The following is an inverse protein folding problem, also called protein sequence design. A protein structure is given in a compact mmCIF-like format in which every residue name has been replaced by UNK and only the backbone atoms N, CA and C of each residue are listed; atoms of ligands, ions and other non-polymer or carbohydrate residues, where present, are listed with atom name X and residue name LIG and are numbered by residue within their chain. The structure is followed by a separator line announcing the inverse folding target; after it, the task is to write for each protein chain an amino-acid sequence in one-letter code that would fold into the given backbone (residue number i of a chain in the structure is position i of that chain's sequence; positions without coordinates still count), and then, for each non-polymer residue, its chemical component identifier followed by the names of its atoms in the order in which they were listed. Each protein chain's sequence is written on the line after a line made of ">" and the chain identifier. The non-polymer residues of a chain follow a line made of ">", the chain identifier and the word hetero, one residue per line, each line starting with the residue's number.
data_IF_198950315114
#
_entry.id   IF_198950315114
#
_cell.length_a   1.000
_cell.length_b   1.000
_cell.length_c   1.000
_cell.angle_alpha   90.00
_cell.angle_beta   90.00
_cell.angle_gamma   90.00
#
_symmetry.space_group_name_H-M   'P 1'
#
loop_
_entity.id
_entity.type
_entity.pdbx_description
1 polymer ?
#
# COMPACT_ATOMS: atom_id res chain seq x y z
N UNK A 1 -2.43 -21.74 9.12
CA UNK A 1 -2.22 -21.92 7.33
C UNK A 1 -2.54 -20.93 6.80
N UNK A 2 -2.10 -20.66 5.25
CA UNK A 2 -2.75 -19.82 4.48
C UNK A 2 -3.07 -20.83 3.27
N UNK A 3 -4.83 -20.37 2.71
CA UNK A 3 -5.20 -20.73 1.83
C UNK A 3 -5.09 -19.90 0.38
N UNK A 4 -4.87 -20.93 -0.58
CA UNK A 4 -4.95 -19.68 -2.24
C UNK A 4 -5.85 -20.26 -3.07
N UNK A 5 -6.35 -19.89 -3.52
CA UNK A 5 -7.36 -20.20 -4.43
C UNK A 5 -6.68 -20.52 -5.86
N UNK A 6 -6.23 -21.77 -6.20
CA UNK A 6 -5.88 -21.99 -7.55
C UNK A 6 -6.57 -22.39 -8.35
N UNK A 7 -7.79 -22.15 -8.44
CA UNK A 7 -9.04 -21.86 -9.93
C UNK A 7 -9.27 -23.35 -9.98
N UNK A 8 -10.02 -23.54 -10.92
CA UNK A 8 -11.21 -24.75 -11.48
C UNK A 8 -10.09 -25.71 -11.92
N UNK A 9 -10.79 -27.39 -11.23
CA UNK A 9 -9.88 -28.02 -11.89
C UNK A 9 -11.02 -29.61 -12.06
N UNK A 10 -10.51 -30.19 -12.98
CA UNK A 10 -11.36 -31.54 -13.46
C UNK A 10 -10.95 -32.46 -12.59
N UNK A 11 -11.92 -33.43 -12.24
CA UNK A 11 -11.35 -34.51 -11.77
C UNK A 11 -10.93 -35.50 -13.12
N UNK A 12 -10.07 -36.12 -13.63
CA UNK A 12 -9.72 -36.78 -14.69
C UNK A 12 -9.76 -38.29 -14.34
N UNK A 13 -9.44 -38.56 -12.67
CA UNK A 13 -8.78 -40.25 -12.75
C UNK A 13 -9.31 -40.12 -11.11
N UNK A 14 -9.95 -41.31 -10.57
CA UNK A 14 -9.68 -41.32 -9.05
C UNK A 14 -9.25 -42.61 -9.30
N UNK A 15 -8.53 -43.35 -7.95
CA UNK A 15 -8.40 -44.25 -7.47
C UNK A 15 -7.95 -44.72 -6.19
N UNK A 16 -8.11 -46.14 -5.74
CA UNK A 16 -7.82 -46.61 -4.01
C UNK A 16 -5.94 -46.97 -3.98
N UNK A 17 -5.15 -46.33 -3.50
CA UNK A 17 -4.35 -47.10 -2.87
C UNK A 17 -4.16 -47.33 -1.13
N UNK A 18 -3.10 -48.37 -0.59
CA UNK A 18 -2.81 -48.39 0.40
C UNK A 18 -1.80 -47.68 1.00
N UNK A 19 -1.97 -46.86 1.76
CA UNK A 19 -1.50 -45.86 2.92
C UNK A 19 -0.35 -46.53 3.32
N UNK A 20 0.94 -45.77 3.52
CA UNK A 20 1.70 -47.02 4.52
C UNK A 20 1.56 -47.28 5.63
N UNK A 21 0.27 -46.56 6.40
CA UNK A 21 -0.53 -46.83 7.40
C UNK A 21 -1.07 -47.79 7.55
N UNK A 22 -1.41 -48.85 6.44
CA UNK A 22 -1.77 -50.43 6.07
C UNK A 22 -3.61 -49.57 5.38
N UNK A 23 -3.91 -48.44 6.14
CA UNK A 23 -5.49 -48.03 5.36
C UNK A 23 -5.61 -47.64 3.82
N UNK A 24 -7.08 -47.99 3.43
CA UNK A 24 -6.84 -47.93 2.16
C UNK A 24 -7.57 -45.96 2.07
N UNK A 25 -6.67 -45.59 1.43
CA UNK A 25 -6.69 -43.61 -0.08
C UNK A 25 -7.39 -44.13 -0.54
N UNK A 26 -8.30 -43.11 -1.15
CA UNK A 26 -8.87 -42.45 -2.09
C UNK A 26 -7.71 -41.77 -3.05
N UNK A 27 -6.99 -41.39 -4.34
CA UNK A 27 -6.84 -40.29 -5.05
C UNK A 27 -7.38 -40.30 -6.28
N UNK A 28 -7.50 -38.61 -6.31
CA UNK A 28 -7.72 -38.39 -7.86
C UNK A 28 -6.47 -37.81 -8.18
N UNK A 29 -6.75 -37.65 -9.72
CA UNK A 29 -5.75 -36.65 -10.55
C UNK A 29 -6.68 -35.17 -10.81
N UNK A 30 -6.23 -34.41 -10.39
CA UNK A 30 -6.61 -33.03 -11.10
C UNK A 30 -6.40 -32.21 -11.75
N UNK A 31 -7.03 -32.32 -13.32
CA UNK A 31 -6.65 -31.49 -14.25
C UNK A 31 -6.85 -29.65 -14.16
N UNK A 32 -6.45 -28.80 -14.38
CA UNK A 32 -6.58 -27.28 -14.50
C UNK A 32 -7.31 -26.87 -15.66
N UNK A 33 -8.24 -26.13 -15.22
CA UNK A 33 -9.22 -25.86 -16.82
C UNK A 33 -8.51 -24.40 -17.41
N UNK A 34 -8.81 -24.82 -18.96
CA UNK A 34 -7.48 -23.76 -19.92
C UNK A 34 -8.43 -22.21 -19.63
N UNK A 35 -7.94 -21.75 -19.89
CA UNK A 35 -8.20 -20.39 -19.57
C UNK A 35 -8.30 -18.93 -18.47
N UNK A 36 -8.19 -20.14 -17.37
CA UNK A 36 -7.59 -19.29 -16.03
C UNK A 36 -6.48 -18.23 -15.95
N UNK A 37 -6.42 -17.75 -15.24
CA UNK A 37 -5.33 -16.71 -14.79
C UNK A 37 -4.05 -18.19 -14.57
N UNK A 38 -2.64 -17.29 -14.81
CA UNK A 38 -1.79 -18.20 -14.06
C UNK A 38 -1.58 -18.40 -12.72
N UNK A 39 -0.96 -19.45 -12.33
CA UNK A 39 -0.90 -19.72 -11.00
C UNK A 39 0.30 -18.79 -10.34
N UNK A 40 -0.21 -17.96 -8.97
CA UNK A 40 0.81 -17.42 -8.37
C UNK A 40 2.51 -17.93 -8.22
N UNK A 41 2.20 -19.39 -7.86
CA UNK A 41 3.29 -19.90 -7.92
C UNK A 41 4.34 -20.00 -9.26
N UNK A 42 3.57 -19.89 -10.19
CA UNK A 42 4.11 -20.11 -11.57
C UNK A 42 4.75 -18.39 -12.12
N UNK A 43 4.19 -17.62 -11.80
CA UNK A 43 4.71 -16.50 -12.20
C UNK A 43 5.80 -16.27 -11.28
N UNK A 44 5.79 -16.47 -10.32
CA UNK A 44 7.31 -16.79 -8.95
C UNK A 44 8.59 -17.27 -9.73
N UNK A 45 8.14 -18.24 -10.55
CA UNK A 45 9.46 -19.38 -10.58
C UNK A 45 9.13 -18.96 -12.74
N UNK A 46 8.43 -18.35 -13.03
CA UNK A 46 9.00 -18.16 -14.74
C UNK A 46 9.56 -16.34 -14.41
N UNK A 47 10.73 -16.35 -15.26
CA UNK A 47 11.43 -15.39 -15.34
C UNK A 47 10.71 -15.25 -17.59
N UNK A 48 9.46 -13.88 -17.50
CA UNK A 48 9.28 -13.68 -18.26
C UNK A 48 9.52 -14.13 -19.89
N UNK A 49 9.15 -15.28 -20.16
CA UNK A 49 9.67 -16.05 -21.90
C UNK A 49 8.33 -16.03 -22.30
N UNK A 50 7.92 -14.43 -22.93
CA UNK A 50 7.15 -14.49 -23.89
C UNK A 50 8.02 -12.63 -24.71
N UNK A 51 8.41 -12.38 -25.51
CA UNK A 51 9.01 -12.53 -26.80
C UNK A 51 10.20 -12.51 -26.67
N UNK A 52 10.80 -13.54 -27.99
CA UNK A 52 12.19 -12.66 -28.65
C UNK A 52 12.86 -13.94 -29.22
N UNK A 53 12.45 -13.99 -30.77
CA UNK A 53 12.53 -14.87 -31.69
C UNK A 53 14.28 -14.78 -31.59
N UNK A 54 14.77 -15.92 -31.89
CA UNK A 54 16.51 -16.04 -32.24
C UNK A 54 16.96 -14.85 -32.37
N UNK A 55 18.49 -15.45 -31.36
CA UNK A 55 19.59 -15.57 -31.62
C UNK A 55 20.86 -15.47 -30.31
N UNK A 56 21.35 -16.52 -29.96
CA UNK A 56 22.43 -16.67 -29.57
C UNK A 56 22.63 -17.53 -28.43
N UNK A 57 23.62 -18.34 -28.53
CA UNK A 57 24.26 -19.35 -27.41
C UNK A 57 25.16 -18.63 -26.13
N UNK A 58 24.44 -19.31 -25.25
CA UNK A 58 25.44 -18.91 -23.88
C UNK A 58 25.40 -20.06 -22.89
N UNK A 59 26.56 -20.14 -22.43
CA UNK A 59 27.07 -21.39 -21.53
C UNK A 59 26.27 -21.94 -20.51
N UNK A 60 25.79 -23.14 -20.41
CA UNK A 60 25.03 -23.86 -18.97
C UNK A 60 26.54 -23.80 -17.95
N UNK A 61 26.95 -22.91 -16.91
CA UNK A 61 27.56 -23.36 -15.77
C UNK A 61 27.28 -22.27 -14.63
N UNK A 62 26.48 -22.60 -13.39
CA UNK A 62 26.43 -22.21 -12.43
C UNK A 62 26.14 -20.32 -11.96
N UNK A 63 24.53 -19.99 -11.99
CA UNK A 63 24.01 -18.58 -11.37
C UNK A 63 23.35 -18.89 -10.50
N UNK A 64 23.52 -18.30 -9.39
CA UNK A 64 22.07 -17.36 -8.31
C UNK A 64 20.93 -16.62 -8.78
N UNK A 65 19.45 -16.77 -8.04
CA UNK A 65 18.50 -15.75 -8.94
C UNK A 65 18.56 -14.47 -9.02
N UNK A 66 19.49 -14.42 -9.28
CA UNK A 66 19.44 -12.85 -9.26
C UNK A 66 20.48 -12.20 -10.45
N UNK A 67 19.77 -12.36 -11.86
CA UNK A 67 20.55 -11.50 -13.01
C UNK A 67 19.24 -11.67 -14.31
N UNK A 68 18.64 -11.27 -13.73
CA UNK A 68 16.92 -11.14 -14.50
C UNK A 68 17.58 -9.66 -15.22
N UNK A 69 17.13 -10.21 -16.96
CA UNK A 69 17.60 -9.33 -17.49
C UNK A 69 16.52 -7.70 -17.58
N UNK A 70 15.41 -8.14 -16.96
CA UNK A 70 14.90 -6.65 -16.68
C UNK A 70 14.68 -5.65 -15.22
N UNK A 71 16.17 -6.22 -14.48
CA UNK A 71 16.49 -5.17 -13.28
C UNK A 71 16.99 -4.01 -13.82
N UNK A 72 16.39 -2.74 -13.67
CA UNK A 72 16.81 -1.61 -14.01
C UNK A 72 17.64 -0.43 -12.81
N UNK A 73 17.08 -0.96 -11.97
CA UNK A 73 17.94 -0.67 -9.83
C UNK A 73 17.82 -1.73 -9.11
N UNK A 74 19.07 -1.78 -8.58
CA UNK A 74 18.98 -3.34 -7.52
C UNK A 74 18.15 -2.71 -6.30
N UNK A 75 18.23 -1.58 -5.92
CA UNK A 75 18.42 -0.55 -4.82
C UNK A 75 17.82 0.60 -5.17
N UNK A 76 16.74 1.49 -5.56
CA UNK A 76 16.30 3.07 -5.42
C UNK A 76 16.51 3.81 -4.12
N UNK A 77 16.38 2.34 -2.48
CA UNK A 77 17.04 3.39 -1.49
C UNK A 77 18.28 3.58 -1.14
N UNK A 78 19.13 3.23 -2.24
CA UNK A 78 20.67 2.98 -1.55
C UNK A 78 21.04 2.87 -0.12
N UNK A 79 20.66 1.63 0.52
CA UNK A 79 20.75 0.94 1.50
C UNK A 79 20.09 2.07 2.52
N UNK A 80 19.13 2.57 2.33
CA UNK A 80 18.54 3.58 3.57
C UNK A 80 17.10 3.04 4.13
N UNK A 81 16.49 1.89 3.28
CA UNK A 81 15.68 1.02 4.08
C UNK A 81 16.20 -0.58 4.03
N UNK A 82 15.65 -1.19 5.41
CA UNK A 82 16.17 -2.21 6.10
C UNK A 82 15.91 -3.53 4.32
N UNK A 83 15.55 -2.56 3.72
CA UNK A 83 14.80 -4.02 2.45
C UNK A 83 15.33 -3.62 1.39
N UNK A 84 15.86 -4.30 0.39
CA UNK A 84 16.54 -3.84 -0.66
C UNK A 84 14.92 -3.28 -1.85
N UNK A 85 14.35 -2.21 -2.60
CA UNK A 85 14.00 -2.12 -3.37
C UNK A 85 14.05 -1.93 -4.74
N UNK A 86 14.15 -2.69 -5.28
CA UNK A 86 14.73 -3.10 -6.76
C UNK A 86 13.22 -2.66 -7.71
N UNK A 87 14.00 -2.09 -9.04
CA UNK A 87 13.24 -1.57 -9.95
C UNK A 87 13.42 -2.32 -10.84
N UNK A 88 11.93 -3.18 -11.46
CA UNK A 88 11.92 -3.62 -12.87
C UNK A 88 11.30 -3.63 -13.56
N UNK A 89 11.86 -3.62 -15.25
CA UNK A 89 11.10 -2.57 -16.33
C UNK A 89 11.45 -3.85 -17.00
N UNK A 90 10.25 -4.62 -17.51
CA UNK A 90 10.29 -5.83 -18.67
C UNK A 90 9.24 -5.45 -19.36
N UNK A 91 8.76 -3.82 -20.11
CA UNK A 91 8.14 -3.37 -21.03
C UNK A 91 8.93 -2.51 -22.22
N UNK A 92 10.14 -1.98 -21.19
CA UNK A 92 10.92 -0.97 -22.34
C UNK A 92 12.05 -0.96 -21.58
N UNK A 93 13.37 0.00 -22.28
CA UNK A 93 14.74 0.01 -21.73
C UNK A 93 13.98 1.33 -20.48
N UNK A 94 13.35 1.95 -20.26
CA UNK A 94 13.49 3.36 -19.63
C UNK A 94 13.86 3.07 -18.00
N UNK A 95 14.39 4.21 -17.56
CA UNK A 95 14.89 3.98 -16.12
C UNK A 95 14.19 5.19 -15.53
N UNK A 96 13.77 4.94 -14.30
CA UNK A 96 13.35 6.13 -13.39
C UNK A 96 13.89 7.42 -13.47
N UNK A 97 13.42 8.90 -13.88
CA UNK A 97 13.93 9.73 -13.44
C UNK A 97 15.14 10.28 -12.84
N UNK A 98 15.64 10.53 -12.28
CA UNK A 98 16.93 10.99 -10.71
C UNK A 98 16.08 11.57 -9.84
N UNK A 99 15.91 11.16 -8.97
CA UNK A 99 15.44 11.54 -7.44
C UNK A 99 16.31 11.58 -6.41
N UNK A 100 16.10 11.96 -5.14
CA UNK A 100 16.69 11.54 -3.95
C UNK A 100 15.98 10.88 -3.31
N UNK A 101 16.08 9.51 -2.45
CA UNK A 101 15.76 8.84 -2.15
C UNK A 101 15.74 9.44 -0.20
N UNK A 102 14.81 9.36 0.40
CA UNK A 102 14.84 9.97 1.38
C UNK A 102 13.67 9.20 2.70
N UNK A 103 13.36 8.70 3.43
CA UNK A 103 12.81 7.65 4.72
C UNK A 103 11.95 8.51 5.82
N UNK A 104 12.69 10.01 6.12
CA UNK A 104 12.63 10.91 6.90
C UNK A 104 11.43 11.86 6.31
N UNK A 105 10.56 12.61 7.20
CA UNK A 105 9.92 14.13 6.32
C UNK A 105 10.55 14.52 6.67
N UNK A 106 10.72 15.81 5.33
CA UNK A 106 11.37 16.85 5.06
C UNK A 106 10.49 18.02 5.87
N UNK A 107 10.56 18.84 6.84
CA UNK A 107 9.84 19.70 6.76
C UNK A 107 10.19 21.25 6.55
N UNK A 108 9.43 22.33 6.41
CA UNK A 108 9.86 23.56 5.72
C UNK A 108 10.95 24.02 6.74
N UNK A 109 11.71 25.18 6.36
CA UNK A 109 12.68 26.00 8.07
C UNK A 109 11.87 26.71 8.86
N UNK A 110 10.37 27.05 8.44
CA UNK A 110 10.07 28.06 9.43
C UNK A 110 8.94 27.27 10.15
N UNK A 111 8.63 26.14 9.55
CA UNK A 111 7.92 25.25 10.31
C UNK A 111 8.68 24.51 12.23
N UNK A 112 7.87 24.86 12.82
CA UNK A 112 7.95 24.93 14.19
C UNK A 112 7.41 23.76 14.98
N UNK A 113 8.68 22.29 14.54
CA UNK A 113 8.03 21.27 15.15
C UNK A 113 7.99 21.26 16.85
N UNK A 114 6.62 21.16 17.09
CA UNK A 114 6.20 20.84 18.66
C UNK A 114 6.37 19.25 18.92
N UNK A 115 7.22 18.78 20.09
CA UNK A 115 6.72 17.42 20.64
C UNK A 115 5.84 17.01 21.13
N UNK A 116 4.53 16.39 21.31
CA UNK A 116 3.83 16.17 22.40
C UNK A 116 4.49 15.48 23.69
N UNK A 117 3.74 15.41 24.62
CA UNK A 117 4.23 14.63 25.82
C UNK A 117 4.09 13.22 25.67
N UNK A 118 4.84 12.22 25.89
CA UNK A 118 4.86 10.84 25.96
C UNK A 118 4.20 9.72 26.84
N UNK A 119 4.05 8.60 26.82
CA UNK A 119 3.50 8.29 27.70
C UNK A 119 4.90 7.71 28.85
N UNK A 120 4.64 7.54 29.86
CA UNK A 120 5.24 7.00 30.86
C UNK A 120 5.57 5.47 30.77
N UNK A 121 4.89 4.51 30.34
CA UNK A 121 4.79 3.08 29.99
C UNK A 121 5.99 2.58 29.89
N UNK A 122 6.99 1.71 30.69
CA UNK A 122 8.55 0.83 30.57
C UNK A 122 8.45 -0.69 29.62
N UNK A 123 7.16 -1.10 29.94
CA UNK A 123 7.55 -2.37 29.70
C UNK A 123 6.26 -2.68 28.57
N UNK A 124 6.42 -1.54 27.32
CA UNK A 124 5.45 -1.58 26.22
C UNK A 124 3.84 -0.79 27.05
N UNK A 125 3.09 -0.71 25.83
CA UNK A 125 1.90 0.00 25.88
C UNK A 125 0.80 -1.31 25.74
N UNK A 126 0.23 -1.09 26.04
CA UNK A 126 -1.26 -2.15 26.40
C UNK A 126 -2.37 -1.08 26.27
N UNK A 127 -3.68 -2.24 25.90
CA UNK A 127 -5.21 -1.27 25.67
C UNK A 127 -5.69 -1.02 27.57
N UNK A 128 -4.86 0.11 27.63
CA UNK A 128 -5.63 0.89 28.75
C UNK A 128 -5.32 2.47 28.88
N UNK A 129 -6.33 2.66 29.36
CA UNK A 129 -6.24 4.40 29.60
C UNK A 129 -5.37 4.81 30.70
N UNK A 130 -4.85 4.64 31.17
CA UNK A 130 -3.20 4.84 32.29
C UNK A 130 -2.28 5.26 30.93
N UNK A 131 -1.84 4.56 30.05
CA UNK A 131 -1.25 4.76 28.77
C UNK A 131 -1.77 6.31 28.19
N UNK A 132 -1.20 7.16 28.09
CA UNK A 132 -1.91 8.35 27.42
C UNK A 132 -1.65 8.50 25.73
N UNK A 133 -0.91 7.97 25.19
CA UNK A 133 -1.01 7.40 23.91
C UNK A 133 -2.36 6.21 23.39
N UNK A 134 -2.52 4.86 24.78
CA UNK A 134 -3.80 4.39 24.16
C UNK A 134 -4.83 5.32 24.47
N UNK A 135 -4.56 6.39 25.66
CA UNK A 135 -5.83 6.94 25.70
C UNK A 135 -6.41 7.79 24.78
N UNK A 136 -5.37 8.87 24.06
CA UNK A 136 -5.65 9.41 22.69
C UNK A 136 -6.35 8.54 21.35
N UNK A 137 -5.66 7.34 21.32
CA UNK A 137 -7.04 6.36 20.53
C UNK A 137 -8.07 5.96 21.39
N UNK A 138 -8.95 6.48 22.03
CA UNK A 138 -9.99 6.05 23.04
C UNK A 138 -9.98 5.15 23.60
N UNK A 139 -8.86 4.29 24.17
CA UNK A 139 -8.20 3.55 25.35
C UNK A 139 -7.46 2.67 25.19
N UNK A 140 -7.93 2.17 23.85
CA UNK A 140 -7.26 0.64 22.69
C UNK A 140 -5.81 1.00 22.11
N UNK A 141 -5.35 0.11 21.85
CA UNK A 141 -3.84 0.38 20.82
C UNK A 141 -4.84 -0.10 19.44
N UNK A 142 -4.92 0.40 18.29
CA UNK A 142 -5.67 0.81 16.99
C UNK A 142 -4.77 -0.25 16.17
N UNK A 143 -3.66 -0.55 16.12
CA UNK A 143 -2.75 -1.52 15.04
C UNK A 143 -2.06 -2.61 15.88
N UNK A 144 -2.16 -3.60 15.10
CA UNK A 144 -1.79 -4.69 15.60
C UNK A 144 -0.46 -4.90 15.39
N UNK A 145 0.49 -5.75 16.40
CA UNK A 145 1.88 -6.47 15.42
C UNK A 145 2.40 -6.37 13.68
N UNK A 146 0.91 -6.64 13.21
CA UNK A 146 1.25 -6.85 11.53
C UNK A 146 0.76 -5.75 11.10
N UNK A 147 0.72 -4.19 11.97
CA UNK A 147 0.11 -3.18 10.91
C UNK A 147 -0.97 -3.22 10.65
N UNK A 148 -2.39 -4.56 11.19
CA UNK A 148 -3.90 -4.30 10.69
C UNK A 148 -4.40 -3.28 12.04
N UNK A 149 -5.22 -2.33 11.27
CA UNK A 149 -5.95 -1.47 12.09
C UNK A 149 -7.01 -2.59 12.44
N UNK A 150 -7.06 -2.87 14.27
CA UNK A 150 -7.99 -3.38 14.78
C UNK A 150 -9.31 -2.78 14.85
N UNK A 151 -9.28 -0.95 14.52
CA UNK A 151 -10.32 -0.29 14.73
C UNK A 151 -9.91 1.63 13.88
N UNK A 152 -11.33 1.42 12.78
CA UNK A 152 -10.97 2.29 12.33
C UNK A 152 -11.44 3.50 12.52
N UNK A 153 -9.84 4.53 12.62
CA UNK A 153 -9.82 5.75 13.35
C UNK A 153 -9.17 6.85 12.45
N UNK A 154 -10.04 8.28 12.38
CA UNK A 154 -9.87 9.15 11.22
C UNK A 154 -7.60 9.30 11.40
N UNK A 155 -7.26 9.39 12.94
CA UNK A 155 -6.51 10.03 13.73
C UNK A 155 -5.70 8.70 14.58
N UNK A 156 -4.51 8.17 14.07
CA UNK A 156 -3.67 7.44 14.78
C UNK A 156 -3.01 7.80 16.04
N UNK A 157 -2.80 7.37 16.85
CA UNK A 157 -1.79 7.90 17.69
C UNK A 157 -0.54 6.72 18.52
N UNK A 158 0.78 7.21 17.44
CA UNK A 158 2.04 5.88 17.89
C UNK A 158 2.24 6.56 19.13
N UNK A 159 3.00 5.72 19.83
CA UNK A 159 4.09 6.43 20.81
C UNK A 159 5.51 6.80 19.77
N UNK A 160 5.59 7.91 20.45
CA UNK A 160 6.45 9.10 19.64
C UNK A 160 8.06 9.00 20.38
N UNK A 161 9.50 9.47 20.12
CA UNK A 161 10.07 10.01 20.76
C UNK A 161 10.40 10.16 22.21
N UNK A 162 9.05 10.83 22.74
CA UNK A 162 8.84 11.70 24.15
C UNK A 162 8.31 10.67 24.90
N UNK A 163 8.19 9.37 24.97
CA UNK A 163 7.65 8.22 25.14
C UNK A 163 8.79 7.39 26.05
N UNK A 164 8.59 6.64 27.48
CA UNK A 164 9.49 5.83 27.32
C UNK A 164 9.52 4.23 27.50
N UNK A 165 8.54 3.69 26.29
CA UNK A 165 8.08 2.61 25.93
C UNK A 165 9.50 1.88 25.22
N UNK A 166 9.67 0.71 24.96
CA UNK A 166 10.90 0.51 24.14
C UNK A 166 10.32 0.24 23.38
N UNK A 167 11.38 0.42 21.83
CA UNK A 167 11.26 0.62 20.51
C UNK A 167 10.15 -0.83 20.16
N UNK A 168 10.29 -1.62 20.87
CA UNK A 168 9.64 -3.15 20.35
C UNK A 168 7.91 -3.03 21.49
N UNK A 169 7.84 -1.44 21.76
CA UNK A 169 6.92 -0.91 21.59
C UNK A 169 5.00 -1.84 21.06
N UNK A 170 4.12 -2.24 21.05
CA UNK A 170 3.07 -2.64 20.26
C UNK A 170 2.71 -1.09 19.69
N UNK A 171 2.56 -0.21 19.74
CA UNK A 171 1.92 0.77 19.34
C UNK A 171 2.90 1.98 18.91
N UNK A 172 4.33 0.69 18.30
CA UNK A 172 5.05 1.69 17.31
C UNK A 172 5.28 0.64 16.25
N UNK A 173 4.85 1.52 15.06
CA UNK A 173 4.01 -0.28 14.28
C UNK A 173 4.63 0.91 12.53
N UNK A 174 4.09 1.77 12.63
CA UNK A 174 4.55 2.16 10.81
C UNK A 174 6.02 2.91 11.01
N UNK A 175 5.74 3.58 12.26
CA UNK A 175 7.28 4.25 12.34
C UNK A 175 8.88 3.71 12.31
N UNK A 176 8.35 1.59 12.21
CA UNK A 176 9.35 1.14 11.90
C UNK A 176 10.09 0.87 10.50
N UNK A 177 9.28 1.43 9.41
CA UNK A 177 9.22 1.34 7.67
C UNK A 177 8.57 0.23 7.42
N UNK A 178 9.07 -0.17 5.89
CA UNK A 178 8.46 -1.30 5.08
C UNK A 178 8.96 -2.26 5.78
N UNK A 179 8.35 -3.68 5.64
CA UNK A 179 8.55 -4.70 6.40
C UNK A 179 8.55 -5.84 5.02
N UNK A 180 7.66 -5.76 3.48
CA UNK A 180 7.91 -6.65 3.22
C UNK A 180 8.65 -6.07 1.74
N UNK A 181 9.21 -7.26 1.05
CA UNK A 181 9.86 -6.98 -0.18
C UNK A 181 9.07 -6.49 -1.21
N UNK A 182 9.41 -5.18 -1.65
CA UNK A 182 8.38 -4.30 -2.68
C UNK A 182 9.16 -4.38 -3.99
N UNK A 183 8.40 -5.10 -4.90
CA UNK A 183 8.92 -4.92 -6.63
C UNK A 183 8.14 -3.63 -7.59
N UNK A 184 9.27 -2.13 -7.62
CA UNK A 184 8.46 -1.64 -8.71
C UNK A 184 8.62 -2.04 -10.17
N UNK A 185 6.70 -2.42 -10.52
CA UNK A 185 6.49 -2.44 -12.09
C UNK A 185 6.40 -0.96 -12.67
N UNK A 186 7.65 -0.78 -13.41
CA UNK A 186 7.08 0.37 -13.93
C UNK A 186 6.38 0.47 -15.66
N UNK A 187 5.02 1.02 -14.95
CA UNK A 187 4.19 0.94 -16.52
C UNK A 187 3.57 2.51 -16.29
N UNK A 188 4.71 3.72 -16.19
CA UNK A 188 3.82 5.15 -16.21
C UNK A 188 4.09 5.60 -17.82
N UNK A 189 3.12 5.74 -18.57
CA UNK A 189 2.92 6.58 -19.52
C UNK A 189 2.63 8.29 -19.30
N UNK A 190 2.80 8.93 -18.23
CA UNK A 190 2.74 9.90 -18.05
C UNK A 190 3.28 10.81 -16.70
N UNK A 191 3.92 12.25 -17.21
CA UNK A 191 4.79 12.75 -15.75
C UNK A 191 3.46 13.51 -15.14
N UNK A 192 3.09 12.66 -14.06
CA UNK A 192 2.32 13.15 -13.26
C UNK A 192 2.59 14.12 -12.34
N UNK A 193 2.08 14.85 -12.07
CA UNK A 193 2.10 16.28 -10.94
C UNK A 193 1.30 15.72 -9.89
N UNK A 194 2.04 14.57 -9.22
CA UNK A 194 1.53 13.86 -8.06
C UNK A 194 1.55 14.71 -6.75
N UNK A 195 0.60 15.52 -5.80
CA UNK A 195 0.61 16.13 -4.42
C UNK A 195 -0.18 15.05 -4.38
N UNK A 196 0.66 14.50 -2.43
CA UNK A 196 -0.40 14.12 -1.87
C UNK A 196 -1.25 14.93 -0.56
N UNK A 197 -2.53 15.33 -1.25
CA UNK A 197 -3.16 16.18 -0.15
C UNK A 197 -3.28 15.45 1.20
N UNK A 198 -2.61 16.26 2.54
CA UNK A 198 -2.78 16.05 4.29
C UNK A 198 -3.69 16.49 4.31
N UNK A 199 -4.96 17.36 4.28
CA UNK A 199 -6.12 17.54 4.54
C UNK A 199 -7.14 16.76 4.62
N UNK A 200 -7.68 16.40 5.83
CA UNK A 200 -8.93 15.79 5.97
C UNK A 200 -9.52 14.55 4.93
N UNK A 201 -8.69 13.55 5.44
CA UNK A 201 -9.31 12.09 5.01
C UNK A 201 -10.79 11.68 6.32
N UNK A 202 -11.44 12.89 6.33
CA UNK A 202 -12.80 12.82 7.35
C UNK A 202 -13.98 12.54 6.21
N UNK A 203 -14.10 12.05 5.61
CA UNK A 203 -14.60 11.26 4.42
C UNK A 203 -14.94 10.07 5.62
N UNK A 204 -16.64 9.97 5.79
CA UNK A 204 -17.19 8.62 6.56
C UNK A 204 -16.69 6.96 6.20
N UNK A 205 -16.33 6.83 7.33
CA UNK A 205 -16.34 5.22 7.06
C UNK A 205 -17.94 4.89 6.86
N UNK A 206 -18.09 4.03 5.59
CA UNK A 206 -18.67 3.53 4.93
C UNK A 206 -19.83 2.73 6.67
N UNK A 207 -20.81 3.50 6.75
CA UNK A 207 -21.66 2.66 7.52
C UNK A 207 -22.41 1.28 6.37
N UNK A 208 -21.95 0.26 6.85
CA UNK A 208 -22.50 -0.78 6.25
C UNK A 208 -24.14 -1.02 7.24
N UNK A 209 -24.90 -0.52 6.20
CA UNK A 209 -26.47 -1.04 6.59
C UNK A 209 -27.24 -0.58 7.28
N UNK A 210 -28.12 0.80 6.98
CA UNK A 210 -29.25 1.09 7.36
C UNK A 210 -30.35 0.75 6.34
N UNK A 211 -31.72 0.66 6.31
CA UNK A 211 -32.72 0.40 5.56
C UNK A 211 -32.63 1.88 5.07
N UNK A 212 -33.23 1.46 3.56
CA UNK A 212 -33.99 1.90 2.49
C UNK A 212 -35.10 2.80 3.32
N UNK A 213 -35.73 4.35 3.16
CA UNK A 213 -36.56 4.96 2.82
C UNK A 213 -36.18 6.50 1.95
N UNK A 214 -37.36 6.63 1.09
CA UNK A 214 -37.58 7.62 -0.05
C UNK A 214 -37.30 9.07 1.04
N UNK A 215 -37.31 9.84 0.29
CA UNK A 215 -37.70 11.46 0.52
C UNK A 215 -37.24 12.42 1.37
N UNK A 216 -35.67 12.86 1.17
CA UNK A 216 -35.46 13.99 1.86
C UNK A 216 -34.47 14.58 0.75
N UNK A 217 -35.09 16.09 0.35
CA UNK A 217 -34.42 16.76 -0.42
C UNK A 217 -33.00 17.09 0.20
N UNK A 218 -32.07 16.61 -0.45
CA UNK A 218 -30.95 17.28 -0.15
C UNK A 218 -30.59 18.63 -0.63
N UNK A 219 -31.20 19.93 0.04
CA UNK A 219 -30.26 20.84 -0.36
C UNK A 219 -28.83 20.78 -0.26
N UNK A 220 -27.83 21.36 -1.07
CA UNK A 220 -27.03 21.35 -1.43
C UNK A 220 -26.19 22.76 -0.36
N UNK A 221 -26.13 22.40 0.59
CA UNK A 221 -25.36 22.73 1.38
C UNK A 221 -24.05 22.84 0.90
N UNK A 222 -23.71 24.04 -0.11
CA UNK A 222 -22.67 24.47 0.07
C UNK A 222 -21.58 24.99 1.28
N UNK A 223 -20.81 23.56 1.38
CA UNK A 223 -19.97 23.39 2.69
C UNK A 223 -18.81 24.43 2.33
N UNK A 224 -18.87 25.79 2.30
CA UNK A 224 -17.68 27.13 2.33
C UNK A 224 -16.34 26.35 3.04
N UNK A 225 -15.49 26.32 1.98
CA UNK A 225 -14.16 25.54 2.74
C UNK A 225 -13.83 26.78 3.18
N UNK A 226 -14.02 26.45 4.52
CA UNK A 226 -13.43 27.38 5.39
C UNK A 226 -11.84 27.51 5.28
N UNK A 227 -11.40 28.19 5.08
CA UNK A 227 -9.58 28.74 4.80
C UNK A 227 -8.92 28.31 5.71
N UNK A 228 -8.53 27.01 6.00
CA UNK A 228 -7.66 27.16 6.88
C UNK A 228 -5.95 26.17 6.36
N UNK A 229 -5.07 26.34 6.92
CA UNK A 229 -3.74 26.33 6.33
C UNK A 229 -3.78 24.54 5.93
N UNK A 230 -3.90 24.46 4.39
CA UNK A 230 -3.85 22.65 4.13
C UNK A 230 -2.38 22.84 4.07
N UNK A 231 -1.73 21.39 4.52
CA UNK A 231 -0.61 21.15 3.91
C UNK A 231 -0.51 20.35 3.28
N UNK A 232 0.56 20.16 2.13
CA UNK A 232 0.44 18.99 0.96
C UNK A 232 2.15 18.66 1.18
N UNK A 233 2.33 16.87 0.32
CA UNK A 233 3.06 16.32 0.77
C UNK A 233 3.82 16.87 -0.95
N UNK A 234 5.25 17.58 -1.20
CA UNK A 234 5.70 17.29 -2.28
C UNK A 234 6.77 16.34 -2.34
N UNK A 235 6.57 15.40 -3.45
CA UNK A 235 7.42 14.03 -3.15
C UNK A 235 8.36 14.10 -4.67
N UNK A 236 8.43 15.55 -5.42
CA UNK A 236 8.88 15.64 -6.93
C UNK A 236 10.27 15.56 -6.29
N UNK A 237 11.27 15.96 -5.81
CA UNK A 237 12.54 16.15 -5.44
C UNK A 237 13.03 15.04 -4.72
N UNK A 238 12.78 14.67 -3.15
CA UNK A 238 12.77 14.19 -2.31
C UNK A 238 11.57 13.04 -2.11
N UNK A 239 11.80 11.75 -2.47
CA UNK A 239 10.65 11.11 -1.96
C UNK A 239 11.41 9.09 -1.22
N UNK A 240 9.88 8.57 -1.17
CA UNK A 240 10.12 7.22 -0.85
C UNK A 240 9.30 6.60 -2.04
N UNK A 241 9.53 5.29 -1.49
CA UNK A 241 8.79 4.42 -2.29
C UNK A 241 7.19 4.40 -2.41
N UNK A 242 6.74 5.11 -1.71
CA UNK A 242 5.10 5.65 -1.74
C UNK A 242 4.81 6.38 -2.38
N UNK A 243 5.83 7.42 -3.14
CA UNK A 243 5.43 7.90 -4.29
C UNK A 243 5.14 6.97 -6.01
N UNK A 244 5.34 5.98 -5.96
CA UNK A 244 5.53 4.95 -6.71
C UNK A 244 4.06 4.15 -6.69
N UNK A 245 2.99 3.99 -5.16
CA UNK A 245 2.15 3.61 -5.09
C UNK A 245 1.14 4.21 -6.80
N UNK A 246 0.04 3.28 -7.46
CA UNK A 246 -0.68 4.05 -8.11
C UNK A 246 -1.95 3.98 -7.82
N UNK A 247 -3.05 4.61 -8.40
CA UNK A 247 -4.51 4.97 -8.11
C UNK A 247 -5.12 3.09 -8.88
N UNK A 248 -6.07 3.03 -7.59
CA UNK A 248 -6.84 2.13 -8.21
C UNK A 248 -8.69 2.42 -7.08
N UNK A 249 -9.79 2.02 -8.34
CA UNK A 249 -11.13 1.74 -8.12
C UNK A 249 -11.53 1.07 -7.60
N UNK A 250 -10.53 0.08 -6.93
CA UNK A 250 -11.15 -1.37 -6.27
C UNK A 250 -9.76 -1.29 -5.39
N UNK A 251 -8.62 -0.85 -4.20
CA UNK A 251 -7.47 -0.62 -3.80
C UNK A 251 -7.47 -1.54 -3.40
N UNK A 252 -6.05 -2.39 -2.71
CA UNK A 252 -5.57 -3.33 -1.87
C UNK A 252 -4.88 -2.52 -1.04
N UNK A 253 -4.80 -1.06 -0.68
CA UNK A 253 -3.89 -0.35 0.57
C UNK A 253 -5.34 0.31 0.48
N UNK A 254 -5.27 1.04 1.91
CA UNK A 254 -5.72 2.43 2.03
C UNK A 254 -4.59 3.62 2.80
N UNK A 255 -5.33 4.65 2.96
CA UNK A 255 -3.88 5.56 3.25
C UNK A 255 -4.45 5.91 4.52
N UNK A 256 -3.53 6.02 6.17
CA UNK A 256 -3.80 6.37 7.07
C UNK A 256 -3.55 7.20 7.94
N UNK A 257 -4.02 8.41 8.51
CA UNK A 257 -3.10 9.51 9.18
C UNK A 257 -2.17 9.10 10.21
N UNK A 258 -1.22 9.19 10.56
CA UNK A 258 -0.11 9.16 11.96
C UNK A 258 0.51 9.85 12.57
N UNK A 259 0.10 10.23 13.58
CA UNK A 259 0.76 10.97 14.65
C UNK A 259 1.82 10.13 15.83
N UNK A 260 3.13 10.79 15.90
CA UNK A 260 4.14 10.06 16.11
C UNK A 260 4.83 11.13 16.97
N UNK A 261 5.69 12.07 15.80
CA UNK A 261 6.91 12.71 15.79
C UNK A 261 6.52 14.04 16.00
N UNK A 262 5.33 14.58 15.86
CA UNK A 262 5.13 15.80 16.82
C UNK A 262 3.26 15.91 16.93
N UNK A 263 3.24 17.28 17.70
CA UNK A 263 1.36 17.76 17.91
C UNK A 263 0.69 18.69 16.96
N UNK A 264 1.06 18.67 16.05
CA UNK A 264 0.50 19.51 14.89
C UNK A 264 -0.03 18.53 13.95
N UNK A 265 -1.80 18.62 14.36
CA UNK A 265 -2.51 17.65 13.72
C UNK A 265 -3.20 17.48 12.33
N UNK A 266 -2.61 18.91 11.97
CA UNK A 266 -2.62 19.19 10.01
C UNK A 266 -1.00 18.88 9.32
N UNK A 267 -0.25 18.12 9.65
CA UNK A 267 0.60 17.48 9.75
C UNK A 267 0.72 15.98 9.83
N UNK A 268 -0.23 14.99 9.32
CA UNK A 268 0.13 13.85 10.45
C UNK A 268 1.26 13.28 9.21
N UNK A 269 1.71 11.87 9.53
CA UNK A 269 1.98 11.09 8.62
C UNK A 269 1.09 10.09 7.88
N UNK A 270 1.04 10.40 6.40
CA UNK A 270 0.60 9.23 5.56
C UNK A 270 0.97 8.03 5.61
N UNK A 271 0.72 6.83 5.89
CA UNK A 271 1.04 5.41 6.45
C UNK A 271 0.19 4.85 5.57
N UNK A 272 0.74 3.97 4.68
CA UNK A 272 0.29 2.93 3.36
C UNK A 272 -0.35 1.57 4.40
N UNK A 273 -1.61 0.88 4.91
CA UNK A 273 -1.86 -0.51 5.09
C UNK A 273 -2.46 -1.51 4.43
N UNK A 274 -2.86 -2.08 4.25
CA UNK A 274 -3.38 -3.56 3.30
C UNK A 274 -4.66 -3.08 4.22
N UNK A 275 -5.67 -2.90 3.62
CA UNK A 275 -7.13 -3.53 3.08
C UNK A 275 -7.92 -4.49 3.39
N UNK A 276 -6.55 -5.20 2.44
CA UNK A 276 -7.33 -7.16 1.98
C UNK A 276 -6.17 -7.90 1.81
N UNK A 277 -5.77 -9.17 2.08
CA UNK A 277 -4.85 -9.90 1.80
C UNK A 277 -4.15 -9.84 0.35
N UNK A 278 -3.00 -9.76 -0.01
CA UNK A 278 -2.28 -9.28 -0.87
C UNK A 278 -1.74 -10.64 -1.77
N UNK A 279 -2.12 -11.30 -2.95
CA UNK A 279 -0.99 -11.75 -3.39
C UNK A 279 0.16 -10.95 -3.56
N UNK A 280 1.68 -12.28 -3.61
CA UNK A 280 2.91 -12.08 -4.10
C UNK A 280 2.67 -11.49 -5.98
N UNK A 281 3.63 -10.46 -6.31
CA UNK A 281 3.10 -9.71 -7.34
C UNK A 281 2.15 -8.87 -8.13
N UNK A 282 1.21 -9.02 -7.03
CA UNK A 282 0.31 -7.79 -7.12
C UNK A 282 0.44 -6.68 -6.90
N UNK A 283 -0.07 -5.89 -7.56
CA UNK A 283 0.02 -4.13 -7.43
C UNK A 283 -0.35 -3.67 -5.89
N UNK A 284 0.59 -2.78 -5.76
CA UNK A 284 -0.40 -1.99 -4.53
C UNK A 284 -1.01 -1.05 -5.05
N UNK A 285 -2.09 -0.69 -4.80
CA UNK A 285 -3.00 0.72 -5.00
C UNK A 285 -4.01 0.82 -4.04
N UNK A 286 -3.85 2.25 -4.37
CA UNK A 286 -4.92 3.33 -2.83
C UNK A 286 -5.88 4.13 -3.90
N UNK A 287 -6.93 4.29 -2.77
CA UNK A 287 -7.39 5.40 -3.86
C UNK A 287 -7.31 6.63 -3.83
N UNK A 288 -7.31 7.49 -4.58
CA UNK A 288 -6.39 8.81 -4.26
C UNK A 288 -7.49 10.33 -4.10
N UNK A 289 -8.44 9.52 -3.96
CA UNK A 289 -9.96 10.62 -3.49
C UNK A 289 -9.46 12.11 -4.02
N UNK A 290 -9.23 12.13 -5.92
CA UNK A 290 -9.63 13.02 -6.25
C UNK A 290 -11.52 13.56 -6.36
N UNK A 291 -11.48 14.41 -6.30
CA UNK A 291 -12.82 14.88 -6.89
C UNK A 291 -13.13 15.39 -8.19
N UNK A 292 -13.96 14.26 -9.12
CA UNK A 292 -13.93 14.90 -10.34
C UNK A 292 -14.68 16.11 -11.04
N UNK A 293 -13.81 16.68 -11.87
CA UNK A 293 -14.27 18.08 -12.32
C UNK A 293 -13.38 18.93 -11.02
N UNK A 294 -12.84 18.67 -9.72
CA UNK A 294 -13.01 19.95 -8.85
C UNK A 294 -11.08 20.02 -9.10
N UNK A 295 -10.10 19.35 -10.34
CA UNK A 295 -8.72 19.38 -10.52
C UNK A 295 -8.40 20.77 -11.47
N UNK A 296 -8.06 21.36 -11.20
CA UNK A 296 -7.42 22.77 -11.94
C UNK A 296 -5.91 22.71 -11.92
N UNK A 297 -5.67 23.69 -13.50
CA UNK A 297 -4.24 23.73 -13.55
C UNK A 297 -3.89 25.47 -12.95
N UNK A 298 -2.72 25.66 -12.86
CA UNK A 298 -2.13 27.39 -12.18
C UNK A 298 -2.94 28.36 -13.08
N UNK A 299 -3.79 28.07 -14.44
CA UNK A 299 -4.34 29.09 -15.22
C UNK A 299 -5.83 29.54 -14.85
N UNK A 300 -6.48 28.48 -14.09
CA UNK A 300 -7.85 28.16 -13.41
C UNK A 300 -8.41 26.53 -14.35
N UNK A 301 -7.97 26.24 -15.50
CA UNK A 301 -8.01 25.03 -16.35
C UNK A 301 -8.56 24.07 -16.09
N UNK A 302 -9.51 23.45 -15.71
CA UNK A 302 -9.82 21.60 -15.32
C UNK A 302 -9.07 20.85 -16.02
N UNK A 303 -8.15 20.53 -15.48
CA UNK A 303 -7.73 19.12 -15.54
C UNK A 303 -8.32 17.94 -16.01
N UNK A 304 -8.23 16.93 -16.69
CA UNK A 304 -8.88 15.70 -16.90
C UNK A 304 -7.94 14.78 -16.91
N UNK A 305 -8.03 13.66 -16.23
CA UNK A 305 -7.21 12.54 -16.36
C UNK A 305 -8.06 11.55 -16.34
N UNK A 306 -8.34 10.42 -17.21
CA UNK A 306 -8.86 8.99 -17.30
C UNK A 306 -8.27 8.29 -16.59
N UNK A 307 -8.46 7.32 -15.73
CA UNK A 307 -8.61 6.54 -15.03
C UNK A 307 -8.09 4.53 -15.72
N UNK A 308 -7.43 4.18 -15.89
CA UNK A 308 -6.87 2.92 -16.05
C UNK A 308 -6.41 1.95 -15.39
N UNK A 309 -6.83 2.11 -14.14
CA UNK A 309 -6.79 0.86 -13.39
C UNK A 309 -7.03 -0.51 -13.18
N UNK A 310 -7.85 -0.71 -14.41
CA UNK A 310 -8.71 -2.39 -15.06
C UNK A 310 -9.34 -2.60 -13.72
N UNK A 311 -9.88 -1.73 -12.64
CA UNK A 311 -10.68 -2.81 -12.04
C UNK A 311 -12.75 -2.79 -12.88
N UNK A 312 -13.01 -3.53 -12.95
CA UNK A 312 -14.73 -3.44 -12.95
C UNK A 312 -15.44 -2.49 -12.14
N UNK A 313 -14.92 -2.22 -11.41
CA UNK A 313 -15.73 -0.62 -10.68
C UNK A 313 -15.12 0.51 -11.43
N UNK A 314 -14.72 0.92 -12.42
CA UNK A 314 -13.61 1.73 -12.79
C UNK A 314 -14.94 2.96 -13.42
N UNK A 315 -14.78 4.27 -13.15
CA UNK A 315 -15.86 4.73 -13.69
C UNK A 315 -14.89 6.11 -14.77
N UNK A 316 -13.87 5.28 -15.34
CA UNK A 316 -13.43 5.76 -16.49
C UNK A 316 -12.17 7.29 -16.08
N UNK A 317 -12.47 7.80 -15.49
CA UNK A 317 -12.14 9.14 -14.82
C UNK A 317 -11.05 9.06 -13.41
N UNK A 318 -10.45 9.74 -13.44
CA UNK A 318 -9.18 9.96 -12.07
C UNK A 318 -9.45 11.26 -11.43
N UNK A 319 -9.53 12.21 -12.11
CA UNK A 319 -9.85 13.53 -12.21
C UNK A 319 -11.00 14.41 -13.18
#
# INVERSE_FOLDING_TARGET
>A
MRYTYDGLYTVTKYWEERAPTGKYVFKFELKRNLGQPKLNHEVVSQPASLIKENHFHVNKEKKSIMQSEFVVDYDVSQGKEKILIPVVNAINDDRPPPFTYITNMQYPYWYSISRPQGCNCTNGCSDSKQCSCASRNGGEIPLNTRGSTIRAQPLVYECGPSCKCPPSCKNRVSQHGPRYHLEEAESRTDNDEYLFDVGNYDEEIPKRNAMRNNNLKVESNSLQRKDEDGFTLDAVRYRNVGRFINHSCSPNLYAQNVMYYHGDRRVPHIMFFASKSIAPLQEFTYHYNYHIDHVYDKNGNMKRKNCRCGSWKCEGRMY
#
